data_IF_242450221411
#
_entry.id   IF_242450221411
#
_cell.length_a   1.000
_cell.length_b   1.000
_cell.length_c   1.000
_cell.angle_alpha   90.00
_cell.angle_beta   90.00
_cell.angle_gamma   90.00
#
_symmetry.space_group_name_H-M   'P 1'
#
loop_
_entity.id
_entity.type
_entity.pdbx_description
1 polymer ?
#
# COMPACT_ATOMS: atom_id res chain seq x y z
N UNK A 1 -5.73 9.66 -24.58
CA UNK A 1 -6.01 9.64 -23.55
C UNK A 1 -6.35 11.27 -23.08
N UNK A 2 -7.30 11.37 -21.88
CA UNK A 2 -7.97 12.34 -21.38
C UNK A 2 -7.38 12.52 -19.49
N UNK A 3 -6.96 13.76 -19.61
CA UNK A 3 -6.06 14.01 -18.16
C UNK A 3 -6.87 14.72 -17.55
N UNK A 4 -6.89 14.64 -16.23
CA UNK A 4 -7.50 15.70 -15.58
C UNK A 4 -7.06 15.34 -14.21
N UNK A 5 -6.63 16.83 -13.32
CA UNK A 5 -5.52 16.62 -12.27
C UNK A 5 -6.77 17.73 -11.12
N UNK A 6 -6.04 17.42 -10.03
CA UNK A 6 -6.65 18.29 -8.96
C UNK A 6 -6.61 19.82 -8.89
N UNK A 7 -7.63 20.59 -8.38
CA UNK A 7 -7.90 22.25 -8.39
C UNK A 7 -6.15 22.58 -8.01
N UNK A 8 -5.60 21.90 -6.92
CA UNK A 8 -4.29 22.33 -6.05
C UNK A 8 -3.10 22.52 -7.33
N UNK A 9 -3.41 21.67 -8.12
CA UNK A 9 -1.83 21.64 -9.20
C UNK A 9 -2.53 21.72 -10.31
N UNK A 10 -3.95 22.64 -10.32
CA UNK A 10 -3.69 23.24 -12.02
C UNK A 10 -3.03 23.57 -12.79
N UNK A 11 -1.86 24.46 -12.27
CA UNK A 11 -1.40 24.84 -13.68
C UNK A 11 -0.15 24.34 -14.10
N UNK A 12 0.72 23.24 -12.70
CA UNK A 12 1.27 22.27 -12.94
C UNK A 12 1.07 21.40 -14.16
N UNK A 13 -0.35 21.06 -13.82
CA UNK A 13 -1.08 19.56 -14.70
C UNK A 13 -1.06 20.57 -16.04
N UNK A 14 -1.43 21.60 -16.02
CA UNK A 14 -1.93 22.52 -17.45
C UNK A 14 -0.69 22.27 -18.12
N UNK A 15 0.58 22.49 -17.51
CA UNK A 15 2.09 22.68 -18.19
C UNK A 15 2.78 21.85 -18.59
N UNK A 16 2.62 20.32 -17.72
CA UNK A 16 2.70 19.11 -17.76
C UNK A 16 1.85 18.48 -19.11
N UNK A 17 0.96 18.44 -19.10
CA UNK A 17 -0.10 17.46 -20.07
C UNK A 17 0.51 18.52 -21.61
N UNK A 18 0.79 19.87 -21.58
CA UNK A 18 0.62 20.58 -23.10
C UNK A 18 2.28 20.24 -23.30
N UNK A 19 3.40 19.60 -22.27
CA UNK A 19 4.57 19.00 -22.91
C UNK A 19 4.57 17.57 -23.41
N UNK A 20 3.67 16.90 -22.76
CA UNK A 20 3.11 15.56 -22.70
C UNK A 20 2.59 15.54 -24.58
N UNK A 21 1.78 16.52 -24.68
CA UNK A 21 0.61 16.68 -25.63
C UNK A 21 1.87 16.69 -27.04
N UNK A 22 2.80 18.05 -27.17
CA UNK A 22 3.89 18.76 -27.82
C UNK A 22 4.98 17.29 -28.28
N UNK A 23 5.55 16.83 -27.43
CA UNK A 23 6.65 15.35 -27.48
C UNK A 23 5.41 14.64 -28.40
N UNK A 24 4.68 14.24 -28.38
CA UNK A 24 4.19 13.17 -28.86
C UNK A 24 3.82 13.59 -30.34
N UNK A 25 3.28 15.05 -30.29
CA UNK A 25 2.95 15.01 -31.83
C UNK A 25 4.09 15.30 -32.38
N UNK A 26 4.97 15.30 -31.62
CA UNK A 26 6.95 15.73 -32.61
C UNK A 26 7.09 13.98 -32.80
N UNK A 27 6.60 13.75 -32.08
CA UNK A 27 7.06 12.17 -32.40
C UNK A 27 6.07 11.19 -33.70
N UNK A 28 4.93 11.87 -34.38
CA UNK A 28 4.32 11.34 -35.07
C UNK A 28 2.78 10.74 -34.39
N UNK A 29 2.78 11.22 -33.26
CA UNK A 29 1.14 10.91 -32.65
C UNK A 29 -0.30 12.07 -32.71
N UNK A 30 -1.27 11.20 -33.07
CA UNK A 30 -1.97 12.16 -33.81
C UNK A 30 -2.54 13.47 -32.81
N UNK A 31 -2.91 14.91 -33.36
CA UNK A 31 -3.13 15.67 -32.63
C UNK A 31 -4.43 14.92 -31.93
N UNK A 32 -4.93 15.55 -30.71
CA UNK A 32 -5.82 15.30 -29.87
C UNK A 32 -5.97 13.79 -28.96
N UNK A 33 -4.66 13.00 -29.45
CA UNK A 33 -4.32 12.19 -28.54
C UNK A 33 -4.14 12.03 -27.32
N UNK A 34 -3.49 13.71 -26.30
CA UNK A 34 -3.49 13.95 -25.27
C UNK A 34 -4.11 14.94 -25.26
N UNK A 35 -5.12 14.97 -24.21
CA UNK A 35 -6.20 16.03 -23.64
C UNK A 35 -6.02 16.15 -22.16
N UNK A 36 -6.39 17.33 -21.98
CA UNK A 36 -6.64 18.14 -20.58
C UNK A 36 -7.63 18.79 -20.49
N UNK A 37 -8.49 18.37 -19.16
CA UNK A 37 -9.44 18.79 -19.00
C UNK A 37 -9.48 19.78 -17.82
N UNK A 38 -9.62 20.81 -17.94
CA UNK A 38 -9.19 22.43 -17.42
C UNK A 38 -9.88 22.42 -15.97
N UNK A 39 -11.35 21.61 -16.58
CA UNK A 39 -12.22 22.38 -15.78
C UNK A 39 -11.83 21.47 -13.94
N UNK A 40 -12.00 22.38 -12.84
CA UNK A 40 -11.54 22.06 -11.21
C UNK A 40 -12.98 21.69 -11.00
N UNK A 41 -13.85 21.99 -11.07
CA UNK A 41 -14.96 21.82 -10.56
C UNK A 41 -15.46 20.18 -10.68
N UNK A 42 -16.24 19.49 -9.22
CA UNK A 42 -16.29 17.99 -8.85
C UNK A 42 -16.95 17.75 -10.06
N UNK A 43 -18.39 18.34 -10.82
CA UNK A 43 -18.93 17.84 -11.51
C UNK A 43 -19.04 17.48 -13.22
N UNK A 44 -17.07 17.51 -13.51
CA UNK A 44 -16.67 17.88 -14.52
C UNK A 44 -16.62 16.00 -14.20
N UNK A 45 -16.31 15.59 -13.03
CA UNK A 45 -15.82 13.78 -12.48
C UNK A 45 -17.14 13.17 -13.28
N UNK A 46 -17.99 13.80 -12.78
CA UNK A 46 -19.62 12.98 -12.81
C UNK A 46 -19.50 12.88 -14.17
N UNK A 47 -19.88 14.14 -14.91
CA UNK A 47 -20.38 13.66 -16.26
C UNK A 47 -19.00 12.78 -17.05
N UNK A 48 -17.73 13.18 -16.63
CA UNK A 48 -16.57 11.94 -16.81
C UNK A 48 -17.12 10.40 -16.81
N UNK A 49 -17.42 10.11 -15.77
CA UNK A 49 -18.28 9.13 -15.50
C UNK A 49 -19.33 7.99 -16.17
N UNK A 50 -19.71 9.07 -16.93
CA UNK A 50 -21.63 8.89 -17.58
C UNK A 50 -20.72 8.92 -19.47
N UNK A 51 -19.04 8.84 -19.64
CA UNK A 51 -19.13 9.03 -21.02
C UNK A 51 -18.90 7.92 -21.60
N UNK A 52 -19.30 7.01 -21.61
CA UNK A 52 -19.08 5.50 -22.36
C UNK A 52 -19.37 5.78 -23.47
N UNK A 53 -19.66 6.22 -24.18
CA UNK A 53 -19.95 6.16 -25.61
C UNK A 53 -18.05 6.72 -26.18
N UNK A 54 -17.57 8.19 -25.41
CA UNK A 54 -16.28 8.53 -25.69
C UNK A 54 -15.07 8.08 -25.13
N UNK A 55 -15.36 7.09 -23.61
CA UNK A 55 -14.35 6.36 -22.79
C UNK A 55 -14.24 5.39 -22.55
N UNK A 56 -13.08 4.63 -23.01
CA UNK A 56 -13.49 3.39 -22.64
C UNK A 56 -12.68 2.63 -20.85
N UNK A 57 -12.15 3.30 -20.88
CA UNK A 57 -11.46 3.21 -19.25
C UNK A 57 -10.92 4.45 -18.26
N UNK A 58 -11.90 4.01 -16.77
CA UNK A 58 -11.03 5.53 -16.19
C UNK A 58 -10.25 4.75 -15.07
N UNK A 59 -9.01 5.53 -15.12
CA UNK A 59 -8.34 5.12 -14.13
C UNK A 59 -7.87 6.72 -12.75
N UNK A 60 -9.06 6.60 -12.00
CA UNK A 60 -8.74 7.32 -10.87
C UNK A 60 -7.44 7.32 -10.38
N UNK A 61 -7.18 8.49 -9.63
CA UNK A 61 -6.25 8.85 -8.71
C UNK A 61 -6.17 9.99 -7.98
N UNK A 62 -6.10 9.64 -6.45
CA UNK A 62 -6.68 10.84 -5.28
C UNK A 62 -6.88 9.64 -4.56
N UNK A 63 -7.56 10.83 -3.17
CA UNK A 63 -8.09 10.35 -2.09
C UNK A 63 -9.15 9.01 -2.27
N UNK A 64 -9.29 8.14 -1.15
CA UNK A 64 -10.05 7.03 -1.05
C UNK A 64 -11.64 7.09 -1.31
N UNK A 65 -12.34 8.39 -0.75
CA UNK A 65 -13.36 8.89 -1.19
C UNK A 65 -13.71 8.98 -2.83
N UNK A 66 -12.95 9.78 -3.77
CA UNK A 66 -12.81 10.31 -4.96
C UNK A 66 -13.12 9.07 -5.76
N UNK A 67 -12.14 7.70 -5.37
CA UNK A 67 -11.86 7.16 -6.01
C UNK A 67 -13.47 5.90 -5.57
N UNK A 68 -13.83 5.40 -4.60
CA UNK A 68 -15.00 5.07 -4.09
C UNK A 68 -15.79 5.54 -4.63
N UNK A 69 -16.27 6.95 -4.71
CA UNK A 69 -17.50 7.62 -5.70
C UNK A 69 -17.80 7.33 -6.97
N UNK A 70 -16.22 7.15 -8.06
CA UNK A 70 -15.76 7.03 -9.36
C UNK A 70 -16.07 5.08 -9.25
N UNK A 71 -16.05 4.36 -8.63
CA UNK A 71 -16.12 2.91 -8.59
C UNK A 71 -17.61 2.77 -8.38
N UNK A 72 -18.29 3.35 -7.48
CA UNK A 72 -19.47 2.95 -7.23
C UNK A 72 -20.75 3.83 -7.94
N UNK A 73 -20.16 4.60 -8.68
CA UNK A 73 -21.23 5.67 -9.76
C UNK A 73 -20.93 5.80 -11.43
N UNK A 74 -19.60 4.77 -11.70
CA UNK A 74 -19.40 4.72 -13.26
C UNK A 74 -20.01 4.16 -13.91
N UNK A 75 -20.90 4.77 -15.09
CA UNK A 75 -20.84 3.76 -16.16
C UNK A 75 -20.00 3.51 -17.00
N UNK A 76 -18.74 3.53 -17.02
CA UNK A 76 -17.41 3.35 -17.63
C UNK A 76 -16.73 2.74 -16.44
N UNK A 77 -16.17 1.31 -17.39
CA UNK A 77 -15.33 0.71 -16.33
C UNK A 77 -14.25 1.21 -15.98
N UNK A 78 -14.04 1.11 -14.53
CA UNK A 78 -12.71 1.56 -13.58
C UNK A 78 -11.95 0.73 -13.32
N UNK A 79 -10.51 1.12 -13.64
CA UNK A 79 -9.49 0.50 -13.21
C UNK A 79 -8.95 1.10 -11.49
N UNK A 80 -9.44 0.73 -11.00
CA UNK A 80 -9.37 1.50 -9.40
C UNK A 80 -7.76 1.03 -8.37
N UNK A 81 -6.87 2.27 -7.85
CA UNK A 81 -5.88 1.65 -7.62
C UNK A 81 -6.36 1.61 -6.26
N UNK A 82 -6.53 0.87 -5.36
CA UNK A 82 -6.95 0.35 -3.83
C UNK A 82 -6.05 1.62 -2.71
N UNK A 83 -6.29 1.60 -1.69
CA UNK A 83 -5.76 1.34 -0.46
C UNK A 83 -4.68 0.61 -0.33
N UNK A 84 -3.51 1.13 0.11
CA UNK A 84 -1.87 0.51 0.25
C UNK A 84 -1.88 -0.10 1.74
N UNK A 85 -2.94 -1.32 2.43
CA UNK A 85 -2.70 -1.97 3.56
C UNK A 85 -2.09 -2.81 3.12
N UNK A 86 -0.81 -2.84 3.56
CA UNK A 86 0.33 -3.85 3.14
C UNK A 86 0.92 -4.31 4.45
N UNK A 87 1.32 -5.58 4.53
CA UNK A 87 1.18 -6.45 5.43
C UNK A 87 2.93 -7.19 5.34
N UNK A 88 3.77 -7.23 6.54
CA UNK A 88 4.64 -8.38 6.40
C UNK A 88 4.72 -9.31 7.60
N UNK A 89 4.35 -10.15 7.48
CA UNK A 89 4.55 -11.58 8.42
C UNK A 89 6.43 -12.11 8.50
N UNK A 90 6.81 -12.12 10.40
CA UNK A 90 7.90 -12.76 10.17
C UNK A 90 7.78 -13.96 10.74
N UNK A 91 8.25 -14.69 10.24
CA UNK A 91 7.69 -16.73 10.16
C UNK A 91 8.99 -16.84 11.82
N UNK A 92 8.45 -18.22 12.10
CA UNK A 92 9.54 -18.70 13.45
C UNK A 92 10.93 -19.40 12.84
N UNK A 93 11.19 -19.54 11.65
CA UNK A 93 12.00 -19.55 10.85
C UNK A 93 13.02 -18.39 9.99
N UNK A 94 12.27 -17.38 10.41
CA UNK A 94 13.28 -15.73 10.09
C UNK A 94 14.39 -15.31 10.22
N UNK A 95 15.39 -15.08 9.47
CA UNK A 95 16.48 -14.66 9.95
C UNK A 95 16.00 -13.44 10.56
N UNK A 96 16.14 -12.70 11.84
CA UNK A 96 16.04 -11.73 12.58
C UNK A 96 16.35 -10.47 11.91
N UNK A 97 17.79 -10.43 12.00
CA UNK A 97 18.51 -9.08 11.26
C UNK A 97 18.11 -9.01 9.94
N UNK A 98 17.66 -9.45 8.77
CA UNK A 98 17.35 -9.62 7.40
C UNK A 98 15.60 -9.19 7.78
N UNK A 99 15.30 -9.62 8.89
CA UNK A 99 13.63 -9.55 8.95
C UNK A 99 13.73 -7.47 9.17
N UNK A 100 14.14 -7.37 10.61
CA UNK A 100 14.78 -6.33 10.55
C UNK A 100 15.12 -5.15 9.82
N UNK A 101 15.53 -5.38 8.87
CA UNK A 101 16.42 -4.44 7.60
C UNK A 101 15.45 -4.05 6.98
N UNK A 102 14.51 -5.52 6.30
CA UNK A 102 12.82 -5.86 5.27
C UNK A 102 12.24 -4.50 6.10
N UNK A 103 11.79 -4.58 7.20
CA UNK A 103 11.32 -3.57 7.98
C UNK A 103 11.14 -2.53 8.05
N UNK A 104 12.57 -2.19 8.42
CA UNK A 104 12.88 -0.73 8.37
C UNK A 104 12.77 -0.27 7.02
N UNK A 105 13.53 -0.67 6.09
CA UNK A 105 13.26 -0.29 4.43
C UNK A 105 11.95 -0.17 4.31
N UNK A 106 10.68 -0.60 4.28
CA UNK A 106 9.53 -1.01 3.49
C UNK A 106 8.64 0.51 4.26
N UNK A 107 8.93 1.06 5.67
CA UNK A 107 8.46 1.51 6.35
C UNK A 107 9.23 2.79 6.25
N UNK A 108 10.63 3.01 6.48
CA UNK A 108 11.06 4.31 6.27
C UNK A 108 11.62 5.30 5.33
N UNK A 109 11.62 4.23 4.01
CA UNK A 109 12.07 4.72 2.69
C UNK A 109 11.11 5.62 1.88
N UNK A 110 9.84 5.69 1.97
CA UNK A 110 8.81 6.14 1.79
C UNK A 110 7.44 6.14 2.11
N UNK A 111 7.13 6.21 3.58
CA UNK A 111 6.07 5.94 4.26
C UNK A 111 4.65 6.08 3.46
N UNK A 112 4.66 7.19 2.47
CA UNK A 112 3.13 7.66 1.97
C UNK A 112 3.12 6.74 0.87
N UNK A 113 3.67 6.22 0.18
CA UNK A 113 3.96 5.37 -1.00
C UNK A 113 2.56 4.24 -0.12
N UNK A 114 1.38 3.76 -1.20
CA UNK A 114 0.88 2.50 -1.59
C UNK A 114 1.29 1.49 -1.06
N UNK A 115 2.73 1.10 -1.44
CA UNK A 115 3.45 0.11 -1.08
C UNK A 115 4.44 -0.34 -0.11
N UNK A 116 4.20 0.81 1.07
CA UNK A 116 5.00 1.47 2.50
C UNK A 116 3.97 -0.35 3.22
N UNK A 117 4.87 -0.63 4.26
CA UNK A 117 4.00 -1.62 4.97
C UNK A 117 3.25 -0.97 6.15
N UNK A 118 2.50 -1.28 6.97
CA UNK A 118 1.26 -0.77 7.30
C UNK A 118 1.24 -1.77 8.62
N UNK A 119 1.27 -2.83 8.33
CA UNK A 119 0.98 -3.68 9.87
C UNK A 119 2.29 -5.27 9.32
N UNK A 120 2.75 -5.36 10.82
CA UNK A 120 3.90 -6.38 10.70
C UNK A 120 2.94 -7.48 11.79
N UNK A 121 3.35 -8.70 11.44
CA UNK A 121 2.61 -9.95 12.08
C UNK A 121 3.83 -10.58 12.72
N UNK A 122 3.72 -11.01 13.69
CA UNK A 122 5.23 -11.60 14.40
C UNK A 122 4.62 -13.18 15.10
N UNK A 123 5.01 -13.79 14.38
CA UNK A 123 4.80 -15.73 14.92
C UNK A 123 5.51 -15.41 16.70
N UNK A 124 4.40 -16.05 17.25
CA UNK A 124 4.42 -16.21 18.83
C UNK A 124 5.41 -17.03 19.14
N UNK A 125 5.92 -18.01 18.78
CA UNK A 125 7.30 -18.30 19.00
C UNK A 125 8.44 -17.48 19.35
N UNK A 126 8.77 -16.15 18.49
CA UNK A 126 10.14 -15.58 18.40
C UNK A 126 9.60 -13.92 18.83
N UNK A 127 8.10 -14.10 19.20
CA UNK A 127 7.91 -12.68 19.14
C UNK A 127 9.06 -12.21 21.00
N UNK A 128 8.82 -12.75 21.96
CA UNK A 128 9.78 -12.89 22.89
C UNK A 128 11.38 -12.04 22.66
N UNK A 129 11.56 -12.93 21.70
CA UNK A 129 13.10 -12.27 21.38
C UNK A 129 13.02 -10.78 20.27
N UNK A 130 12.12 -11.18 19.44
CA UNK A 130 12.06 -9.93 18.08
C UNK A 130 11.37 -8.53 18.69
N UNK A 131 10.40 -8.84 19.07
CA UNK A 131 9.69 -7.28 19.20
C UNK A 131 10.78 -6.58 19.95
N UNK A 132 11.27 -6.56 21.55
CA UNK A 132 12.22 -5.55 21.76
C UNK A 132 12.85 -5.23 20.46
N UNK A 133 13.63 -5.96 19.80
CA UNK A 133 14.62 -5.56 18.83
C UNK A 133 13.80 -5.03 17.97
N UNK A 134 13.18 -5.14 17.27
CA UNK A 134 12.34 -4.47 16.04
C UNK A 134 12.10 -2.88 16.66
N UNK A 135 10.92 -3.14 17.55
CA UNK A 135 10.71 -1.79 18.29
C UNK A 135 12.00 -0.59 18.73
N UNK A 136 12.59 -1.15 19.75
CA UNK A 136 13.97 -0.64 19.40
C UNK A 136 14.43 0.48 18.43
N UNK A 137 14.54 -0.54 16.82
CA UNK A 137 14.83 0.35 15.68
C UNK A 137 14.47 0.90 14.97
N UNK A 138 12.78 0.52 15.37
CA UNK A 138 11.55 1.68 14.68
C UNK A 138 11.65 2.52 15.69
N UNK A 139 11.84 2.70 16.59
CA UNK A 139 12.05 3.91 17.65
C UNK A 139 12.80 4.71 17.32
N UNK A 140 14.55 4.24 16.67
CA UNK A 140 15.59 4.66 16.24
C UNK A 140 15.18 5.59 15.18
N UNK A 141 14.54 4.72 14.26
CA UNK A 141 13.98 5.75 13.07
C UNK A 141 12.71 6.64 13.28
N UNK A 142 12.33 7.19 14.34
CA UNK A 142 11.11 7.62 15.00
C UNK A 142 9.83 7.24 14.27
N UNK A 143 9.53 5.91 14.23
CA UNK A 143 8.82 5.44 13.93
C UNK A 143 7.46 5.00 15.16
N UNK A 144 6.71 5.55 15.01
CA UNK A 144 5.24 5.32 16.09
C UNK A 144 5.17 4.07 16.14
N UNK A 145 4.70 3.40 17.35
CA UNK A 145 4.61 1.54 17.04
C UNK A 145 3.30 1.59 18.23
N UNK A 146 2.29 1.00 17.18
CA UNK A 146 0.70 0.43 17.98
C UNK A 146 1.11 -1.00 17.98
N UNK A 147 0.89 -1.39 19.30
CA UNK A 147 1.37 -2.79 19.81
C UNK A 147 -0.12 -3.89 19.76
N UNK A 148 -0.64 -4.94 19.57
CA UNK A 148 -1.50 -5.68 20.09
C UNK A 148 -1.12 -5.89 21.57
N UNK A 149 -2.44 -6.21 22.41
CA UNK A 149 -2.38 -6.60 23.96
C UNK A 149 -1.06 -7.70 24.45
N UNK A 150 -1.02 -8.56 23.30
CA UNK A 150 -0.07 -9.49 23.51
C UNK A 150 1.64 -8.49 23.63
N UNK A 151 1.51 -7.64 22.59
CA UNK A 151 2.62 -6.88 22.23
C UNK A 151 3.40 -5.67 23.43
N UNK A 152 1.68 -5.37 24.11
CA UNK A 152 2.29 -4.65 25.66
C UNK A 152 2.75 -5.49 26.53
N UNK A 153 2.15 -6.57 26.54
CA UNK A 153 2.98 -7.38 27.66
C UNK A 153 4.40 -7.62 27.65
N UNK A 154 4.92 -7.55 26.40
CA UNK A 154 6.60 -7.60 26.11
C UNK A 154 7.27 -6.19 26.23
N UNK A 155 6.43 -5.34 25.99
CA UNK A 155 6.81 -3.91 25.34
C UNK A 155 5.74 -2.60 25.75
N UNK A 156 5.75 -2.52 27.11
CA UNK A 156 4.46 -2.03 27.77
C UNK A 156 4.18 -0.48 27.40
N UNK A 157 5.62 0.05 26.98
CA UNK A 157 6.00 1.11 26.18
C UNK A 157 5.46 1.95 24.94
N UNK A 158 5.00 0.93 24.10
CA UNK A 158 4.03 0.98 23.18
C UNK A 158 2.34 1.38 23.22
N UNK A 159 2.14 2.38 22.22
CA UNK A 159 0.89 2.57 21.90
C UNK A 159 -0.21 1.60 21.67
N UNK A 160 -1.40 1.74 22.12
CA UNK A 160 -2.53 0.13 22.36
C UNK A 160 -2.51 0.54 20.69
N UNK A 161 -2.48 -0.86 19.93
CA UNK A 161 -3.73 -0.65 18.37
C UNK A 161 -4.75 -1.12 19.70
N UNK A 162 -5.88 -0.14 17.88
CA UNK A 162 -7.26 -0.26 17.92
C UNK A 162 -7.44 -1.20 16.94
N UNK A 163 -8.83 -1.51 16.80
CA UNK A 163 -9.23 -2.28 15.56
C UNK A 163 -8.98 -1.91 14.34
N UNK A 164 -9.26 -0.21 14.48
CA UNK A 164 -9.35 0.90 13.22
C UNK A 164 -7.65 0.55 12.43
N UNK A 165 -7.04 0.25 13.57
CA UNK A 165 -5.45 0.40 13.11
C UNK A 165 -5.02 -0.78 12.06
N UNK A 166 -5.47 -1.67 12.37
CA UNK A 166 -5.65 -2.79 11.00
C UNK A 166 -6.00 -2.83 9.87
N UNK A 167 -6.93 -1.76 9.52
CA UNK A 167 -7.30 -1.72 8.47
C UNK A 167 -6.93 -0.07 8.22
N UNK A 168 -5.47 0.56 8.48
CA UNK A 168 -5.56 2.19 7.97
C UNK A 168 -3.97 2.27 7.37
N UNK A 169 -4.29 2.78 6.60
CA UNK A 169 -3.10 3.07 5.60
C UNK A 169 -2.49 4.50 6.25
N UNK A 170 -1.51 4.20 6.93
CA UNK A 170 -1.27 5.52 8.22
C UNK A 170 -0.94 6.60 6.84
N UNK A 171 0.23 6.48 5.72
CA UNK A 171 1.01 6.93 4.62
C UNK A 171 2.01 8.02 5.73
N UNK A 172 2.78 7.52 6.72
CA UNK A 172 3.25 8.16 7.83
C UNK A 172 4.39 7.14 8.52
N UNK A 173 4.90 7.83 9.00
CA UNK A 173 5.92 7.00 10.24
C UNK A 173 5.07 6.10 11.31
N UNK A 174 3.82 5.56 10.96
CA UNK A 174 3.55 4.86 11.82
C UNK A 174 3.37 3.59 11.64
N UNK A 175 3.24 2.44 12.35
CA UNK A 175 3.44 1.17 12.22
C UNK A 175 2.37 0.43 13.35
N UNK A 176 1.65 -1.03 12.82
CA UNK A 176 0.99 -1.83 13.89
C UNK A 176 1.48 -2.88 13.94
N UNK A 177 1.72 -3.71 14.67
CA UNK A 177 2.26 -4.85 15.35
C UNK A 177 1.43 -5.52 15.85
N UNK A 178 1.60 -6.80 15.39
CA UNK A 178 0.55 -8.09 16.24
C UNK A 178 1.09 -9.20 16.46
N UNK A 179 1.01 -9.94 17.21
CA UNK A 179 1.65 -11.08 17.35
C UNK A 179 0.61 -12.11 17.44
N UNK A 180 0.83 -12.72 16.33
CA UNK A 180 -0.29 -14.14 15.51
C UNK A 180 0.37 -15.71 16.24
N UNK A 181 -0.52 -16.79 16.46
CA UNK A 181 0.08 -17.52 17.01
C UNK A 181 0.80 -18.96 15.49
N UNK A 182 0.65 -18.71 14.68
CA UNK A 182 1.15 -19.51 13.53
C UNK A 182 0.73 -18.55 12.24
N UNK A 183 1.03 -19.16 11.26
CA UNK A 183 0.68 -18.44 9.67
C UNK A 183 -0.42 -18.18 9.70
N UNK A 184 -1.17 -19.05 9.82
CA UNK A 184 -2.68 -19.39 9.51
C UNK A 184 -3.59 -18.12 10.28
N UNK A 185 -3.42 -17.94 11.30
CA UNK A 185 -3.84 -16.59 11.86
C UNK A 185 -3.29 -15.43 11.32
N UNK A 186 -2.14 -15.34 10.60
CA UNK A 186 -1.64 -14.17 10.06
C UNK A 186 -2.27 -13.90 8.68
N UNK A 187 -2.14 -14.88 8.16
CA UNK A 187 -3.08 -14.94 6.41
C UNK A 187 -4.98 -14.86 6.98
N UNK A 188 -5.37 -15.35 7.91
CA UNK A 188 -6.69 -14.94 8.33
C UNK A 188 -6.54 -13.16 9.21
N UNK A 189 -6.00 -12.62 9.16
CA UNK A 189 -5.77 -11.28 9.71
C UNK A 189 -5.48 -10.54 8.40
N UNK A 190 -4.35 -10.50 7.44
CA UNK A 190 -4.37 -10.38 5.85
C UNK A 190 -5.75 -10.06 5.49
N UNK A 191 -6.11 -11.26 5.27
CA UNK A 191 -7.77 -11.61 4.90
C UNK A 191 -8.50 -10.81 5.16
N UNK A 192 -8.90 -10.00 6.65
CA UNK A 192 -9.53 -9.27 7.05
C UNK A 192 -9.67 -8.00 7.03
N UNK A 193 -8.66 -7.67 7.00
CA UNK A 193 -7.64 -6.24 6.99
C UNK A 193 -7.05 -5.49 6.15
N UNK A 194 -6.25 -6.40 5.23
CA UNK A 194 -5.67 -6.12 3.98
C UNK A 194 -6.07 -5.47 2.84
N UNK A 195 -5.57 -4.73 2.26
CA UNK A 195 -6.00 -4.52 0.77
C UNK A 195 -6.25 -5.06 -0.65
N UNK A 196 -5.52 -6.15 -0.27
CA UNK A 196 -4.90 -6.61 -1.13
C UNK A 196 -3.81 -6.96 -2.29
N UNK A 197 -3.25 -5.62 -1.91
CA UNK A 197 -2.15 -4.48 -2.49
C UNK A 197 -0.70 -5.33 -2.77
N UNK A 198 0.21 -5.63 -1.07
CA UNK A 198 1.73 -6.23 -1.01
C UNK A 198 1.45 -6.60 0.61
N UNK A 199 1.70 -7.94 0.43
CA UNK A 199 1.57 -8.94 1.20
C UNK A 199 3.24 -9.91 1.35
N UNK A 200 3.77 -9.75 2.38
CA UNK A 200 5.28 -10.47 2.58
C UNK A 200 5.66 -11.88 3.86
N UNK A 201 5.71 -12.40 3.09
CA UNK A 201 6.48 -13.36 4.58
C UNK A 201 8.08 -13.94 4.51
N UNK A 202 8.89 -13.34 5.58
CA UNK A 202 10.17 -13.54 5.85
C UNK A 202 9.92 -14.93 7.20
N UNK A 203 11.30 -16.09 5.88
CA UNK A 203 10.65 -17.38 6.77
C UNK A 203 12.56 -17.75 5.85
N UNK A 204 13.20 -18.30 6.83
CA UNK A 204 14.24 -19.36 6.32
C UNK A 204 13.68 -20.71 6.21
N UNK A 205 12.56 -21.17 6.34
CA UNK A 205 12.08 -22.58 5.92
C UNK A 205 11.87 -22.80 4.49
N UNK A 206 11.86 -23.85 3.99
CA UNK A 206 11.48 -23.98 2.33
C UNK A 206 10.08 -24.04 2.38
N UNK A 207 9.50 -22.87 2.40
CA UNK A 207 7.96 -23.07 1.95
C UNK A 207 8.02 -23.73 0.60
N UNK A 208 6.85 -25.05 0.82
CA UNK A 208 6.40 -25.83 -0.31
C UNK A 208 5.56 -25.30 -0.80
N UNK A 209 5.65 -24.21 -2.17
CA UNK A 209 4.88 -23.26 -3.06
C UNK A 209 4.71 -23.88 -4.47
N UNK A 210 3.58 -24.43 -4.60
CA UNK A 210 4.03 -25.38 -5.93
C UNK A 210 4.50 -24.06 -7.23
N UNK A 211 5.85 -24.75 -7.45
CA UNK A 211 6.07 -23.90 -8.96
C UNK A 211 7.58 -23.05 -8.21
N UNK A 212 8.43 -23.33 -8.65
CA UNK A 212 9.93 -22.22 -8.94
C UNK A 212 10.58 -21.19 -7.72
N UNK A 213 9.88 -21.32 -7.04
CA UNK A 213 10.88 -20.95 -5.89
C UNK A 213 11.76 -21.05 -4.82
N UNK A 214 11.70 -22.46 -5.01
CA UNK A 214 12.93 -22.81 -4.39
C UNK A 214 14.63 -23.43 -4.10
N UNK A 215 14.95 -22.25 -3.63
CA UNK A 215 16.47 -21.91 -3.83
C UNK A 215 16.93 -20.64 -3.21
N UNK A 216 16.39 -19.74 -2.82
CA UNK A 216 16.86 -18.14 -2.29
C UNK A 216 16.25 -18.10 -0.68
N UNK A 217 16.92 -17.81 -0.07
CA UNK A 217 16.49 -17.00 1.48
C UNK A 217 15.21 -16.02 1.16
N UNK A 218 14.52 -16.42 0.80
CA UNK A 218 13.11 -15.64 0.04
C UNK A 218 12.79 -14.85 0.79
N UNK A 219 12.05 -13.20 0.70
CA UNK A 219 11.05 -12.63 1.17
C UNK A 219 10.37 -12.97 -0.16
N UNK A 220 8.96 -13.87 0.33
CA UNK A 220 8.25 -14.69 -0.93
C UNK A 220 7.13 -12.92 -0.52
N UNK A 221 6.83 -12.26 -1.66
CA UNK A 221 6.00 -11.10 -2.26
C UNK A 221 4.63 -11.67 -2.74
N UNK A 222 3.97 -12.04 -1.97
CA UNK A 222 2.80 -12.36 -2.68
C UNK A 222 1.90 -11.34 -3.50
N UNK A 223 2.07 -10.69 -4.15
CA UNK A 223 0.75 -9.76 -5.23
C UNK A 223 -0.42 -10.87 -5.74
N UNK A 224 -1.56 -10.25 -5.11
CA UNK A 224 -2.83 -10.75 -5.80
C UNK A 224 -3.23 -10.45 -7.46
#
# INVERSE_FOLDING_TARGET
VILRGGSEAIHSNKILASILAEAAYSAGIPHGAIQFVSITEHNAVDVMMRLNKYVDVIIPRGGAGLIKRIVENSSVPVIETGVGICHVFVDEFADLELATKIILNAKTSRPAVCNAIETVLIDQKIANEYLPMICQKLSEAKVEIRGCEKCLAICPELKTATKEDWSTEYGDLIISIKIVENIDEAISHINTYGSGHSEAIITGADLLLPGAWANQPSVNVFAR
#
